data_IF_594023018266
#
_entry.id   IF_594023018266
#
_cell.length_a   1.000
_cell.length_b   1.000
_cell.length_c   1.000
_cell.angle_alpha   90.00
_cell.angle_beta   90.00
_cell.angle_gamma   90.00
#
_symmetry.space_group_name_H-M   'P 1'
#
loop_
_entity.id
_entity.type
_entity.pdbx_description
1 polymer ?
#
# COMPACT_ATOMS: atom_id res chain seq x y z
N UNK A 1 11.87 -14.43 27.59
CA UNK A 1 11.80 -13.29 27.37
C UNK A 1 10.98 -13.03 26.00
N UNK A 2 9.78 -12.17 26.46
CA UNK A 2 9.34 -12.13 25.26
C UNK A 2 9.51 -10.89 24.66
N UNK A 3 9.91 -11.29 22.77
CA UNK A 3 11.08 -10.13 22.67
C UNK A 3 10.34 -9.16 22.10
N UNK A 4 11.10 -7.86 21.80
CA UNK A 4 10.58 -6.76 21.64
C UNK A 4 9.71 -6.43 20.14
N UNK A 5 9.84 -7.39 19.33
CA UNK A 5 8.71 -8.22 18.24
C UNK A 5 7.65 -8.14 18.45
N UNK A 6 7.54 -8.94 19.74
CA UNK A 6 6.45 -9.94 19.55
C UNK A 6 5.24 -8.50 20.42
N UNK A 7 5.45 -7.78 21.15
CA UNK A 7 5.28 -6.70 22.26
C UNK A 7 4.99 -5.47 20.88
N UNK A 8 5.75 -5.22 19.87
CA UNK A 8 5.50 -4.71 18.84
C UNK A 8 4.33 -4.78 18.02
N UNK A 9 3.58 -6.65 17.68
CA UNK A 9 3.01 -6.54 17.32
C UNK A 9 1.80 -6.64 17.93
N UNK A 10 1.67 -6.82 19.36
CA UNK A 10 0.51 -6.92 20.20
C UNK A 10 -0.27 -5.63 19.95
N UNK A 11 0.11 -4.65 20.18
CA UNK A 11 0.17 -3.07 19.57
C UNK A 11 -0.24 -2.96 18.39
N UNK A 12 -0.52 -3.45 17.34
CA UNK A 12 -0.96 -3.42 15.87
C UNK A 12 -2.34 -3.24 15.71
N UNK A 13 -3.31 -3.91 16.76
CA UNK A 13 -4.41 -4.36 16.52
C UNK A 13 -5.57 -2.75 17.71
N UNK A 14 -5.18 -2.30 19.20
CA UNK A 14 -4.90 -1.81 19.72
C UNK A 14 -4.81 -0.21 18.65
N UNK A 15 -3.61 0.10 18.41
CA UNK A 15 -3.40 1.05 17.09
C UNK A 15 -3.79 1.22 16.37
N UNK A 16 -4.55 0.28 15.50
CA UNK A 16 -5.39 0.44 14.40
C UNK A 16 -6.72 1.19 14.96
N UNK A 17 -6.87 0.51 15.79
CA UNK A 17 -8.60 1.02 16.54
C UNK A 17 -8.75 2.52 17.15
N UNK A 18 -7.38 2.68 17.71
CA UNK A 18 -7.02 4.26 18.30
C UNK A 18 -6.96 5.06 16.72
N UNK A 19 -6.53 4.75 15.67
CA UNK A 19 -5.89 5.73 14.50
C UNK A 19 -7.13 5.62 14.03
N UNK A 20 -8.20 4.71 13.54
CA UNK A 20 -9.72 4.72 12.91
C UNK A 20 -10.64 5.59 13.66
N UNK A 21 -10.16 5.82 15.26
CA UNK A 21 -11.07 6.82 15.96
C UNK A 21 -10.79 7.79 15.79
N UNK A 22 -9.41 8.51 15.75
CA UNK A 22 -8.74 9.70 15.70
C UNK A 22 -9.28 10.34 13.91
N UNK A 23 -8.85 9.29 13.32
CA UNK A 23 -9.18 10.23 12.18
C UNK A 23 -10.89 10.10 11.49
N UNK A 24 -11.65 9.12 12.51
CA UNK A 24 -13.10 9.48 12.13
C UNK A 24 -13.75 11.07 12.77
N UNK A 25 -13.17 11.01 13.98
CA UNK A 25 -13.01 12.72 14.26
C UNK A 25 -12.92 13.39 13.59
N UNK A 26 -11.05 13.95 12.91
CA UNK A 26 -10.62 14.39 12.05
C UNK A 26 -11.86 14.95 11.15
N UNK A 27 -11.73 13.21 10.58
CA UNK A 27 -12.90 13.68 8.55
C UNK A 27 -14.14 14.73 9.03
N UNK A 28 -14.61 14.17 10.39
CA UNK A 28 -15.90 14.47 10.39
C UNK A 28 -16.41 15.83 11.17
N UNK A 29 -14.93 16.40 11.52
CA UNK A 29 -14.75 18.04 11.98
C UNK A 29 -14.46 18.81 10.72
N UNK A 30 -13.77 18.54 10.17
CA UNK A 30 -13.06 19.02 8.41
C UNK A 30 -14.30 18.71 7.70
N UNK A 31 -14.88 17.71 7.37
CA UNK A 31 -16.55 18.05 6.27
C UNK A 31 -17.36 18.85 7.03
N UNK A 32 -17.41 18.67 8.20
CA UNK A 32 -18.20 19.71 8.96
C UNK A 32 -18.47 21.23 8.30
N UNK A 33 -17.09 21.80 8.78
CA UNK A 33 -16.42 22.77 8.36
C UNK A 33 -16.80 23.13 6.89
N UNK A 34 -15.62 22.06 6.15
CA UNK A 34 -16.04 22.53 4.90
C UNK A 34 -17.90 22.62 4.36
N UNK A 35 -18.71 21.79 4.88
CA UNK A 35 -20.14 22.17 4.83
C UNK A 35 -21.06 23.51 5.02
N UNK A 36 -19.92 24.08 6.21
CA UNK A 36 -20.67 25.61 6.67
C UNK A 36 -19.35 26.52 5.74
N UNK A 37 -19.09 26.40 4.84
CA UNK A 37 -18.25 27.85 3.91
C UNK A 37 -18.72 27.71 2.33
N UNK A 38 -19.06 28.91 2.11
CA UNK A 38 -19.22 29.28 0.27
C UNK A 38 -18.17 28.89 -0.40
N UNK A 39 -18.75 27.79 -1.19
CA UNK A 39 -17.81 27.25 -2.20
C UNK A 39 -17.05 28.12 -2.64
N UNK A 40 -16.85 29.38 -3.22
CA UNK A 40 -15.94 30.42 -3.43
C UNK A 40 -15.01 30.76 -2.72
N UNK A 41 -15.11 30.78 -1.19
CA UNK A 41 -14.20 31.11 -0.78
C UNK A 41 -12.64 30.55 -0.29
N UNK A 42 -11.88 31.10 -0.07
CA UNK A 42 -10.33 30.57 0.06
C UNK A 42 -10.43 29.42 0.99
N UNK A 43 -11.15 29.45 1.80
CA UNK A 43 -10.87 28.88 3.00
C UNK A 43 -11.55 27.78 2.57
N UNK A 44 -12.87 27.57 1.75
CA UNK A 44 -13.08 26.06 1.45
C UNK A 44 -12.10 25.27 0.71
N UNK A 45 -11.01 26.05 -0.24
CA UNK A 45 -10.38 25.26 -0.94
C UNK A 45 -9.05 24.66 0.13
N UNK A 46 -8.38 25.53 1.33
CA UNK A 46 -7.85 24.91 2.27
C UNK A 46 -8.34 23.54 3.21
N UNK A 47 -9.42 23.99 2.87
CA UNK A 47 -10.36 22.93 4.11
C UNK A 47 -10.73 21.63 3.19
N UNK A 48 -11.26 21.63 1.67
CA UNK A 48 -10.97 20.60 0.68
C UNK A 48 -9.14 19.87 0.49
N UNK A 49 -8.85 20.83 0.75
CA UNK A 49 -6.78 20.15 0.55
C UNK A 49 -6.70 19.43 1.83
N UNK A 50 -7.17 19.86 3.12
CA UNK A 50 -6.92 19.02 4.39
C UNK A 50 -7.85 17.73 4.37
N UNK A 51 -8.94 18.12 3.90
CA UNK A 51 -9.67 16.53 3.67
C UNK A 51 -8.71 15.80 2.45
N UNK A 52 -8.54 15.94 1.70
CA UNK A 52 -7.50 15.16 1.29
C UNK A 52 -6.60 14.35 1.85
N UNK A 53 -5.56 15.61 2.62
CA UNK A 53 -4.51 15.10 3.35
C UNK A 53 -4.80 14.08 4.42
N UNK A 54 -6.42 14.41 4.79
CA UNK A 54 -6.70 13.39 6.08
C UNK A 54 -7.04 12.13 5.44
N UNK A 55 -7.47 12.08 4.12
CA UNK A 55 -7.57 10.77 3.55
C UNK A 55 -6.39 10.22 2.91
N UNK A 56 -5.37 10.37 2.48
CA UNK A 56 -4.04 9.97 1.87
C UNK A 56 -3.58 9.81 3.10
N UNK A 57 -3.19 10.03 4.50
CA UNK A 57 -2.80 9.90 5.76
C UNK A 57 -3.47 8.52 5.99
N UNK A 58 -4.78 8.56 6.05
CA UNK A 58 -5.52 7.32 6.57
C UNK A 58 -5.38 6.24 5.74
N UNK A 59 -5.37 6.38 4.27
CA UNK A 59 -4.78 5.52 3.51
C UNK A 59 -3.56 4.89 3.91
N UNK A 60 -2.37 5.87 3.89
CA UNK A 60 -1.32 5.16 4.40
C UNK A 60 -0.64 4.57 5.61
N UNK A 61 -1.79 5.03 6.65
CA UNK A 61 -1.76 3.97 8.31
C UNK A 61 -2.28 3.04 8.19
N UNK A 62 -3.16 2.82 7.43
CA UNK A 62 -4.16 1.34 7.11
C UNK A 62 -3.61 0.52 6.93
N UNK A 63 -2.56 0.84 5.39
CA UNK A 63 -1.75 0.35 4.51
C UNK A 63 -0.51 -0.06 5.58
N UNK A 64 0.39 0.41 6.91
CA UNK A 64 1.35 0.69 7.61
C UNK A 64 0.99 -0.32 8.66
N UNK A 65 -0.37 -0.37 9.11
CA UNK A 65 -0.89 -0.87 10.53
C UNK A 65 -0.96 -2.59 10.23
N UNK A 66 -1.48 -2.53 8.45
CA UNK A 66 -1.77 -3.98 8.19
C UNK A 66 -0.42 -5.05 8.16
N UNK A 67 0.22 -4.32 7.73
CA UNK A 67 2.22 -5.08 7.99
C UNK A 67 2.26 -5.73 8.81
N UNK A 68 1.86 -5.28 10.03
CA UNK A 68 2.02 -6.05 11.45
C UNK A 68 0.59 -6.63 12.32
N UNK A 69 -0.46 -6.93 11.08
CA UNK A 69 -2.12 -7.96 11.66
C UNK A 69 -1.06 -9.07 11.69
N UNK A 70 -1.72 -10.01 12.39
CA UNK A 70 -1.39 -11.59 12.17
C UNK A 70 -1.92 -12.25 10.92
N UNK A 71 -1.41 -13.30 10.74
CA UNK A 71 -0.96 -13.43 9.54
C UNK A 71 -2.36 -14.32 8.90
N UNK A 72 -3.37 -13.80 8.17
CA UNK A 72 -4.40 -13.91 7.41
C UNK A 72 -4.31 -14.43 6.01
N UNK A 73 -5.14 -15.56 5.43
CA UNK A 73 -5.40 -15.76 4.34
C UNK A 73 -6.64 -15.90 3.63
N UNK A 74 -7.40 -14.74 3.11
CA UNK A 74 -8.55 -14.55 2.43
C UNK A 74 -8.75 -14.43 1.07
N UNK A 75 -9.99 -14.67 0.08
CA UNK A 75 -10.08 -14.28 -1.00
C UNK A 75 -10.47 -12.58 -0.94
N UNK A 76 -9.48 -12.04 -2.10
CA UNK A 76 -9.55 -10.70 -2.22
C UNK A 76 -9.83 -10.61 -3.75
N UNK A 77 -10.51 -9.40 -4.13
CA UNK A 77 -10.24 -8.98 -5.40
C UNK A 77 -8.93 -7.95 -5.69
N UNK A 78 -7.98 -8.36 -6.84
CA UNK A 78 -6.73 -8.32 -6.45
C UNK A 78 -6.78 -6.87 -7.00
N UNK A 79 -7.48 -5.74 -7.45
CA UNK A 79 -7.19 -4.59 -7.47
C UNK A 79 -7.59 -3.87 -6.16
N UNK A 80 -8.68 -4.71 -5.39
CA UNK A 80 -9.03 -4.42 -3.53
C UNK A 80 -7.56 -4.39 -3.07
N UNK A 81 -7.02 -5.51 -3.27
CA UNK A 81 -5.66 -6.02 -2.74
C UNK A 81 -4.49 -4.18 -3.13
N UNK A 82 -4.41 -4.38 -4.22
CA UNK A 82 -3.43 -3.40 -4.60
C UNK A 82 -3.31 -2.28 -4.22
N UNK A 83 -4.86 -1.77 -4.31
CA UNK A 83 -5.34 -0.54 -3.46
C UNK A 83 -5.01 -0.20 -2.03
N UNK A 84 -5.04 -0.94 -1.54
CA UNK A 84 -5.06 -1.54 -0.14
C UNK A 84 -3.32 -1.34 0.85
N UNK A 85 -2.59 -2.10 -0.69
CA UNK A 85 -1.01 -1.79 0.06
C UNK A 85 -0.01 -1.11 -0.63
N UNK A 86 -0.86 -0.21 -1.62
CA UNK A 86 -0.14 1.01 -2.53
C UNK A 86 0.35 2.07 -1.52
N UNK A 87 -0.89 2.86 -1.09
CA UNK A 87 -0.35 3.74 0.31
C UNK A 87 1.59 3.49 0.69
N UNK A 88 1.84 2.25 0.70
CA UNK A 88 2.96 1.95 1.62
C UNK A 88 4.01 1.63 0.51
N UNK A 89 3.76 1.12 -0.46
CA UNK A 89 4.54 0.65 -1.64
C UNK A 89 4.98 1.91 -2.66
N UNK A 90 3.65 3.05 -2.36
CA UNK A 90 4.16 4.74 -3.10
C UNK A 90 5.37 5.40 -1.98
N UNK A 91 5.24 5.59 -0.70
CA UNK A 91 6.20 5.77 0.19
C UNK A 91 7.39 5.25 0.27
N UNK A 92 7.45 3.68 -0.04
CA UNK A 92 8.67 3.18 -0.38
C UNK A 92 9.60 3.45 -1.92
N UNK A 93 8.90 3.85 -2.30
CA UNK A 93 9.66 4.04 -3.88
C UNK A 93 10.14 5.39 -3.81
N UNK A 94 9.76 6.84 -2.33
CA UNK A 94 10.36 7.62 -2.80
C UNK A 94 10.31 8.62 -4.10
N UNK A 95 9.57 8.32 -4.84
CA UNK A 95 9.10 9.27 -5.96
C UNK A 95 7.67 8.92 -7.01
N UNK A 96 7.21 9.38 -7.81
CA UNK A 96 5.83 8.96 -8.16
C UNK A 96 5.67 7.67 -9.28
N UNK A 97 5.03 6.88 -8.54
CA UNK A 97 4.83 5.79 -9.14
C UNK A 97 3.45 5.67 -9.45
N UNK A 98 3.40 5.51 -10.73
CA UNK A 98 2.81 5.53 -11.77
C UNK A 98 1.88 3.86 -11.84
N UNK A 99 0.43 3.75 -11.20
CA UNK A 99 -0.15 2.65 -11.04
C UNK A 99 -1.41 2.20 -11.71
N UNK A 100 -1.17 1.25 -12.48
CA UNK A 100 -2.14 1.21 -13.76
C UNK A 100 -2.67 -0.32 -13.28
N UNK A 101 -4.09 -0.42 -13.76
CA UNK A 101 -5.11 -1.33 -13.68
C UNK A 101 -6.02 -1.56 -14.44
N UNK A 102 -5.74 -3.01 -15.10
CA UNK A 102 -6.00 -3.02 -16.86
C UNK A 102 -6.97 -4.52 -16.10
N UNK A 103 -6.72 -5.19 -15.23
CA UNK A 103 -8.03 -6.06 -15.26
C UNK A 103 -8.02 -6.56 -14.05
N UNK A 104 -8.97 -7.29 -13.13
CA UNK A 104 -8.71 -7.82 -11.79
C UNK A 104 -9.51 -9.10 -11.84
N UNK A 105 -8.88 -9.78 -10.89
CA UNK A 105 -9.29 -11.00 -10.48
C UNK A 105 -10.02 -11.70 -8.99
N UNK A 106 -10.19 -12.67 -8.76
CA UNK A 106 -9.87 -13.08 -7.10
C UNK A 106 -8.68 -14.09 -6.80
N UNK A 107 -7.97 -13.60 -5.97
CA UNK A 107 -6.50 -14.01 -5.55
C UNK A 107 -6.56 -14.37 -4.18
N UNK A 108 -6.20 -15.40 -3.35
CA UNK A 108 -5.86 -15.41 -1.91
C UNK A 108 -4.64 -15.31 -1.20
N UNK A 109 -3.59 -14.01 -1.42
CA UNK A 109 -2.42 -14.05 -1.11
C UNK A 109 -2.45 -14.32 0.37
N UNK A 110 -1.25 -14.72 1.07
CA UNK A 110 -0.97 -14.63 2.50
C UNK A 110 -0.73 -13.46 2.29
N UNK A 111 -1.19 -12.76 3.61
CA UNK A 111 -0.65 -11.50 4.43
C UNK A 111 -0.28 -11.39 6.08
N UNK A 112 0.54 -10.40 6.28
CA UNK A 112 0.85 -9.67 5.69
C UNK A 112 2.88 -10.51 4.82
N UNK A 113 2.67 -11.34 4.81
CA UNK A 113 3.78 -11.55 3.57
C UNK A 113 4.12 -11.74 2.87
N UNK A 114 2.87 -11.48 1.49
CA UNK A 114 2.94 -11.01 -0.04
C UNK A 114 2.76 -9.66 0.25
N UNK A 115 2.56 -8.24 1.20
CA UNK A 115 2.59 -7.18 1.30
C UNK A 115 4.28 -6.94 1.85
N UNK A 116 4.72 -7.91 2.35
CA UNK A 116 5.90 -7.23 3.15
C UNK A 116 7.17 -7.81 1.93
N UNK A 117 6.74 -8.60 0.93
CA UNK A 117 8.02 -8.97 0.03
C UNK A 117 7.28 -8.19 -1.09
N UNK A 118 6.10 -7.44 -1.79
CA UNK A 118 6.37 -6.33 -2.53
C UNK A 118 6.80 -5.03 -2.09
N UNK A 119 6.85 -4.94 -0.71
CA UNK A 119 7.66 -3.50 -0.11
C UNK A 119 9.43 -3.85 -0.66
N UNK A 120 9.44 -5.10 -0.70
CA UNK A 120 11.29 -5.28 -1.08
C UNK A 120 11.54 -5.45 -2.19
N UNK A 121 10.76 -5.78 -3.59
CA UNK A 121 10.24 -5.47 -4.97
C UNK A 121 10.84 -4.34 -4.87
N UNK A 122 9.59 -2.74 -4.30
CA UNK A 122 9.17 -1.82 -4.80
C UNK A 122 10.43 -1.02 -4.16
N UNK A 123 11.12 -1.44 -3.55
CA UNK A 123 12.97 -0.34 -3.35
C UNK A 123 13.60 -0.38 -4.37
N UNK A 124 13.47 -1.76 -5.21
CA UNK A 124 14.17 -1.71 -6.42
C UNK A 124 14.33 -0.41 -7.20
N UNK A 125 12.95 0.20 -7.24
CA UNK A 125 12.39 1.28 -7.82
C UNK A 125 13.06 2.47 -7.91
N UNK A 126 14.03 3.00 -6.63
CA UNK A 126 14.82 4.13 -6.52
C UNK A 126 16.04 3.90 -7.51
N UNK A 127 16.47 2.94 -7.53
CA UNK A 127 17.90 2.44 -8.13
C UNK A 127 17.51 2.30 -9.41
N UNK A 128 16.11 2.58 -10.39
CA UNK A 128 15.92 2.47 -11.80
C UNK A 128 16.05 3.67 -12.01
N UNK A 129 16.90 3.37 -13.55
CA UNK A 129 17.36 4.79 -14.48
C UNK A 129 16.39 5.69 -14.47
N UNK A 130 16.91 7.22 -15.24
CA UNK A 130 15.94 7.60 -15.78
C UNK A 130 14.89 7.17 -16.11
N UNK A 131 13.76 7.47 -15.63
CA UNK A 131 12.31 7.49 -16.01
C UNK A 131 11.08 7.51 -15.21
N UNK A 132 9.84 6.62 -15.35
CA UNK A 132 8.84 7.25 -14.02
C UNK A 132 8.48 5.39 -13.79
N UNK A 133 8.61 5.08 -11.95
CA UNK A 133 8.17 3.77 -11.82
C UNK A 133 6.84 3.71 -12.20
N UNK A 134 6.69 2.27 -12.55
CA UNK A 134 5.02 1.77 -13.19
C UNK A 134 4.95 0.22 -12.65
N UNK A 135 3.97 0.33 -11.78
CA UNK A 135 3.39 -1.49 -11.37
C UNK A 135 1.95 -1.24 -12.51
N UNK A 136 2.10 -2.24 -12.99
CA UNK A 136 0.19 -2.80 -13.53
C UNK A 136 0.42 -3.84 -13.02
N UNK A 137 -1.24 -3.69 -12.97
CA UNK A 137 -2.06 -5.01 -12.44
C UNK A 137 -2.93 -5.83 -13.80
N UNK A 138 -2.87 -6.86 -13.66
CA UNK A 138 -3.74 -7.41 -15.04
C UNK A 138 -3.73 -8.97 -14.43
N UNK A 139 -5.55 -8.88 -14.18
CA UNK A 139 -5.54 -10.22 -13.34
C UNK A 139 -5.15 -10.56 -11.97
N UNK A 140 -4.21 -11.09 -11.56
CA UNK A 140 -3.22 -11.30 -10.77
C UNK A 140 -1.91 -11.45 -10.77
N UNK A 141 -1.68 -10.89 -12.43
CA UNK A 141 -0.23 -10.52 -12.37
C UNK A 141 -0.13 -9.04 -12.16
N UNK A 142 1.08 -8.81 -11.08
CA UNK A 142 1.54 -7.24 -10.94
C UNK A 142 3.21 -7.66 -11.92
N UNK A 143 3.11 -6.74 -12.47
CA UNK A 143 4.45 -6.26 -13.58
C UNK A 143 4.87 -4.59 -13.12
N UNK A 144 6.56 -4.91 -12.68
CA UNK A 144 7.43 -3.43 -12.91
C UNK A 144 8.19 -3.54 -13.49
N UNK A 145 8.46 -2.46 -14.08
CA UNK A 145 9.31 -1.95 -15.10
C UNK A 145 10.92 -1.76 -14.36
N UNK A 146 11.44 -2.29 -13.55
CA UNK A 146 11.95 -2.65 -13.07
C UNK A 146 13.42 -3.76 -12.76
N UNK A 147 14.06 -4.13 -12.76
CA UNK A 147 14.98 -5.60 -12.01
C UNK A 147 14.78 -5.61 -10.75
N UNK A 148 14.50 -6.82 -10.30
CA UNK A 148 14.11 -6.95 -8.54
C UNK A 148 15.67 -6.77 -7.95
N UNK A 149 15.87 -5.87 -6.58
CA UNK A 149 16.76 -6.03 -6.10
C UNK A 149 17.03 -7.80 -5.57
N UNK A 150 18.52 -7.53 -4.84
CA UNK A 150 19.30 -8.55 -4.72
C UNK A 150 18.35 -9.29 -4.14
N UNK A 151 18.13 -10.45 -3.36
CA UNK A 151 17.01 -10.86 -2.20
C UNK A 151 15.92 -10.77 -2.60
N UNK A 152 15.45 -9.79 -3.32
CA UNK A 152 13.45 -9.96 -3.69
C UNK A 152 13.27 -11.12 -4.20
N UNK A 153 13.90 -11.63 -4.93
CA UNK A 153 13.01 -13.01 -5.98
C UNK A 153 12.96 -14.09 -4.96
N UNK A 154 14.00 -13.74 -4.04
CA UNK A 154 13.87 -15.43 -3.11
C UNK A 154 12.85 -14.70 -1.84
N UNK A 155 12.50 -13.44 -1.26
CA UNK A 155 11.80 -13.24 -0.40
C UNK A 155 10.28 -13.58 -1.50
N UNK A 156 10.19 -13.16 -2.39
CA UNK A 156 8.67 -13.41 -3.44
C UNK A 156 8.63 -14.32 -3.62
N UNK A 157 9.33 -15.47 -3.89
CA UNK A 157 9.12 -17.01 -4.02
C UNK A 157 8.92 -17.79 -2.68
N UNK A 158 9.47 -17.44 -1.72
CA UNK A 158 9.59 -17.55 -0.07
C UNK A 158 7.90 -17.07 0.23
N UNK A 159 7.32 -16.36 -0.05
CA UNK A 159 5.85 -15.34 -0.34
C UNK A 159 5.06 -16.56 -0.85
N UNK A 160 5.29 -17.39 -1.48
CA UNK A 160 4.59 -18.20 -2.59
C UNK A 160 4.53 -18.08 -4.04
N UNK A 161 5.17 -16.98 -4.27
CA UNK A 161 4.63 -15.92 -5.57
C UNK A 161 5.53 -16.53 -6.38
N UNK A 162 4.66 -16.86 -7.81
CA UNK A 162 6.06 -16.92 -9.21
C UNK A 162 6.46 -15.62 -9.77
N UNK A 163 7.66 -15.52 -9.66
CA UNK A 163 8.19 -14.31 -10.24
C UNK A 163 9.33 -14.77 -11.43
N UNK A 164 8.95 -13.72 -12.51
CA UNK A 164 9.46 -14.07 -14.19
C UNK A 164 9.93 -12.43 -14.44
N UNK A 165 11.59 -12.69 -14.47
CA UNK A 165 12.51 -11.39 -14.44
C UNK A 165 12.65 -11.38 -16.08
N UNK A 166 12.41 -10.43 -17.18
CA UNK A 166 12.61 -10.35 -17.99
C UNK A 166 13.63 -8.79 -18.31
N UNK A 167 14.83 -8.62 -18.53
CA UNK A 167 15.69 -7.60 -18.63
C UNK A 167 15.59 -6.80 -17.88
N UNK A 168 14.49 -5.98 -17.53
CA UNK A 168 14.64 -4.80 -17.11
C UNK A 168 13.02 -4.64 -16.44
N UNK A 169 12.20 -5.89 -16.28
CA UNK A 169 10.89 -5.78 -15.68
C UNK A 169 10.99 -7.08 -15.01
N UNK A 170 9.73 -6.93 -14.11
CA UNK A 170 9.97 -7.81 -12.86
C UNK A 170 8.01 -8.44 -13.07
N UNK A 171 8.04 -9.55 -13.60
CA UNK A 171 6.37 -10.10 -13.20
C UNK A 171 6.39 -10.77 -12.11
N UNK A 172 5.35 -10.97 -11.12
CA UNK A 172 4.78 -11.62 -10.40
C UNK A 172 3.50 -11.59 -10.06
N UNK A 173 3.10 -13.32 -9.99
CA UNK A 173 1.74 -13.47 -9.25
C UNK A 173 1.59 -14.09 -8.06
N UNK A 174 0.36 -13.10 -7.95
CA UNK A 174 -0.62 -13.18 -7.00
C UNK A 174 -1.11 -14.33 -6.33
N UNK A 175 -1.27 -15.72 -6.96
CA UNK A 175 -2.32 -16.71 -6.90
C UNK A 175 -1.62 -17.24 -7.82
#
# INVERSE_FOLDING_TARGET
MTDAPDRMAGLARPMQHAVNNLIMVLNANLDSVAASLPAEDRSTLRVKRALQGAKDLEALLRAYLRLGRPAEQSPVDSGRFLEAVRPVLALAVGKPLKVEVLSTTTITPPRPEVDLALLDLIVGARDMPPGTPRLTLDGDIITVNWAPPEGAEDVLKAAGLAVTVEAEATRVALG
#
